data_IF_339706197840
#
_entry.id   IF_339706197840
#
_cell.length_a   1.000
_cell.length_b   1.000
_cell.length_c   1.000
_cell.angle_alpha   90.00
_cell.angle_beta   90.00
_cell.angle_gamma   90.00
#
_symmetry.space_group_name_H-M   'P 1'
#
loop_
_entity.id
_entity.type
_entity.pdbx_description
1 polymer ?
#
# COMPACT_ATOMS: atom_id res chain seq x y z
N UNK A 1 -39.01 -90.71 44.09
CA UNK A 1 -37.97 -89.63 44.13
C UNK A 1 -36.63 -89.15 43.22
N UNK A 2 -36.47 -87.59 43.46
CA UNK A 2 -36.09 -86.50 42.88
C UNK A 2 -35.26 -86.90 41.76
N UNK A 3 -34.98 -86.07 40.73
CA UNK A 3 -34.76 -84.22 41.05
C UNK A 3 -34.34 -84.33 39.44
N UNK A 4 -34.47 -82.91 38.95
CA UNK A 4 -34.36 -82.20 38.14
C UNK A 4 -34.00 -82.89 36.73
N UNK A 5 -34.58 -81.22 35.44
CA UNK A 5 -34.79 -79.87 35.44
C UNK A 5 -33.31 -79.65 34.29
N UNK A 6 -34.11 -79.45 33.38
CA UNK A 6 -33.29 -78.34 32.44
C UNK A 6 -34.43 -77.58 31.54
N UNK A 7 -34.44 -76.74 31.25
CA UNK A 7 -35.49 -75.91 30.23
C UNK A 7 -34.91 -74.75 30.02
N UNK A 8 -34.96 -75.01 28.27
CA UNK A 8 -34.52 -74.54 27.15
C UNK A 8 -35.15 -73.05 26.69
N UNK A 9 -34.76 -72.06 26.98
CA UNK A 9 -35.28 -70.76 26.58
C UNK A 9 -35.12 -70.33 24.96
N UNK A 10 -36.39 -69.50 24.32
CA UNK A 10 -36.33 -68.99 22.92
C UNK A 10 -35.98 -67.55 22.76
N UNK A 11 -34.85 -67.04 21.69
CA UNK A 11 -35.43 -66.05 21.65
C UNK A 11 -35.26 -65.64 19.81
N UNK A 12 -36.16 -64.85 19.78
CA UNK A 12 -36.69 -64.57 18.49
C UNK A 12 -35.35 -63.52 17.96
N UNK A 13 -35.48 -63.27 17.14
CA UNK A 13 -34.12 -62.23 16.24
C UNK A 13 -35.41 -61.45 15.58
N UNK A 14 -35.53 -59.98 16.09
CA UNK A 14 -36.15 -58.91 15.24
C UNK A 14 -35.07 -58.10 14.28
N UNK A 15 -35.46 -58.00 12.78
CA UNK A 15 -34.74 -57.54 12.00
C UNK A 15 -35.28 -55.68 11.74
N UNK A 16 -33.85 -55.57 12.47
CA UNK A 16 -33.91 -53.49 12.21
C UNK A 16 -33.56 -53.24 10.67
N UNK A 17 -34.40 -52.58 9.75
CA UNK A 17 -34.13 -52.10 8.83
C UNK A 17 -33.70 -51.11 9.56
N UNK A 18 -32.73 -50.82 8.69
CA UNK A 18 -32.27 -48.92 8.80
C UNK A 18 -32.79 -48.06 7.84
N UNK A 19 -33.50 -47.52 7.77
CA UNK A 19 -33.52 -46.20 6.88
C UNK A 19 -32.47 -45.02 7.21
N UNK A 20 -31.87 -45.22 6.20
CA UNK A 20 -31.00 -44.12 5.62
C UNK A 20 -31.55 -42.97 5.84
N UNK A 21 -31.29 -42.24 6.62
CA UNK A 21 -32.02 -40.53 6.26
C UNK A 21 -31.47 -40.08 5.15
N UNK A 22 -31.83 -39.03 4.41
CA UNK A 22 -31.38 -38.31 3.22
C UNK A 22 -30.82 -37.55 3.47
N UNK A 23 -29.49 -37.24 4.38
CA UNK A 23 -28.89 -36.30 5.26
C UNK A 23 -27.03 -35.66 4.48
N UNK A 24 -27.12 -34.66 3.77
CA UNK A 24 -25.94 -34.19 4.02
C UNK A 24 -24.87 -34.68 2.86
N UNK A 25 -25.15 -34.50 1.58
CA UNK A 25 -24.64 -33.88 0.22
C UNK A 25 -24.11 -32.57 0.79
N UNK A 26 -22.73 -31.78 1.34
CA UNK A 26 -22.35 -30.60 1.39
C UNK A 26 -21.46 -30.53 0.00
N UNK A 27 -21.92 -30.08 -1.00
CA UNK A 27 -21.49 -29.98 -2.14
C UNK A 27 -20.27 -29.27 -1.45
N UNK A 28 -18.76 -29.72 -1.86
CA UNK A 28 -18.08 -28.96 -1.42
C UNK A 28 -17.58 -28.08 -2.57
N UNK A 29 -17.89 -26.79 -2.32
CA UNK A 29 -17.75 -25.35 -3.19
C UNK A 29 -16.52 -25.86 -4.04
N UNK A 30 -17.02 -26.23 -5.39
CA UNK A 30 -16.04 -26.49 -6.12
C UNK A 30 -15.27 -25.21 -6.89
N UNK A 31 -13.88 -24.93 -6.94
CA UNK A 31 -12.95 -24.03 -6.72
C UNK A 31 -13.49 -23.10 -7.94
N UNK A 32 -13.15 -21.65 -8.23
CA UNK A 32 -13.42 -20.99 -9.17
C UNK A 32 -12.50 -21.41 -10.57
N UNK A 33 -12.61 -21.27 -11.89
CA UNK A 33 -11.60 -21.70 -12.51
C UNK A 33 -10.89 -20.22 -12.76
N UNK A 34 -9.18 -20.66 -12.75
CA UNK A 34 -8.41 -19.36 -13.06
C UNK A 34 -7.43 -19.89 -13.79
N UNK A 35 -6.65 -19.15 -14.77
CA UNK A 35 -5.35 -19.32 -15.71
C UNK A 35 -4.46 -19.31 -14.59
N UNK A 36 -3.92 -20.10 -14.52
CA UNK A 36 -2.69 -20.44 -12.95
C UNK A 36 -1.01 -20.21 -13.60
N UNK A 37 -1.01 -20.29 -14.90
CA UNK A 37 0.29 -20.03 -15.82
C UNK A 37 -0.05 -18.24 -16.05
N UNK A 38 1.48 -17.72 -16.35
CA UNK A 38 1.38 -16.64 -17.19
C UNK A 38 1.32 -14.97 -16.20
N UNK A 39 1.31 -14.04 -16.38
CA UNK A 39 1.38 -13.06 -16.19
C UNK A 39 0.12 -12.47 -16.23
N UNK A 40 -0.69 -11.80 -15.39
CA UNK A 40 -2.01 -10.95 -14.75
C UNK A 40 -1.35 -9.77 -15.04
N UNK A 41 -0.69 -9.04 -15.37
CA UNK A 41 -0.47 -7.70 -16.26
C UNK A 41 0.74 -7.67 -17.57
N UNK A 42 0.79 -6.43 -17.90
CA UNK A 42 1.83 -6.24 -19.01
C UNK A 42 3.02 -6.33 -18.61
N UNK A 43 3.91 -7.16 -19.41
CA UNK A 43 5.32 -7.57 -19.64
C UNK A 43 5.77 -7.12 -20.96
N UNK A 44 7.53 -6.46 -21.16
CA UNK A 44 8.03 -5.41 -19.60
C UNK A 44 6.63 -4.89 -18.86
N UNK A 45 6.86 -4.91 -17.69
CA UNK A 45 6.05 -3.87 -16.93
C UNK A 45 6.78 -2.17 -16.93
N UNK A 46 5.77 -1.30 -17.39
CA UNK A 46 6.49 0.00 -17.21
C UNK A 46 5.29 0.86 -17.68
N UNK A 47 5.19 1.75 -16.57
CA UNK A 47 3.60 2.77 -16.02
C UNK A 47 3.58 3.64 -17.38
N UNK A 48 4.51 4.22 -18.30
CA UNK A 48 4.40 4.98 -19.22
C UNK A 48 5.80 4.77 -20.12
N UNK A 49 6.15 5.27 -21.22
CA UNK A 49 7.04 4.98 -22.09
C UNK A 49 8.23 5.78 -21.54
N UNK A 50 9.25 5.51 -21.96
CA UNK A 50 10.47 6.16 -21.00
C UNK A 50 10.67 6.01 -19.59
N UNK A 51 9.90 5.47 -19.10
CA UNK A 51 9.83 5.30 -17.50
C UNK A 51 10.50 3.93 -17.23
N UNK A 52 11.61 4.12 -15.74
CA UNK A 52 11.98 5.34 -15.37
C UNK A 52 12.92 6.14 -15.91
N UNK A 53 13.14 7.18 -15.84
CA UNK A 53 14.19 8.07 -16.65
C UNK A 53 15.53 8.41 -15.55
N UNK A 54 15.43 7.62 -14.64
CA UNK A 54 16.74 7.19 -13.85
C UNK A 54 16.89 5.55 -13.46
N UNK A 55 18.29 5.32 -13.36
CA UNK A 55 18.55 4.06 -13.05
C UNK A 55 18.14 3.99 -11.41
N UNK A 56 17.78 3.05 -11.25
CA UNK A 56 17.30 3.16 -9.76
C UNK A 56 17.63 1.36 -9.50
N UNK A 57 18.49 0.85 -10.12
CA UNK A 57 18.11 -0.79 -10.09
C UNK A 57 19.55 -0.50 -8.80
N UNK A 58 20.11 0.39 -8.31
CA UNK A 58 21.29 0.44 -7.65
C UNK A 58 20.64 0.47 -6.33
N UNK A 59 19.00 1.19 -5.98
CA UNK A 59 18.57 0.95 -4.21
C UNK A 59 17.70 -0.44 -4.55
N UNK A 60 17.23 -0.60 -2.88
CA UNK A 60 16.13 -1.75 -2.53
C UNK A 60 15.29 -1.49 -3.62
N UNK A 61 14.24 -2.46 -3.88
CA UNK A 61 12.85 -3.03 -4.30
C UNK A 61 12.13 -3.28 -3.65
N UNK A 62 10.96 -3.61 -3.58
CA UNK A 62 10.16 -4.46 -2.76
C UNK A 62 10.33 -5.80 -2.75
N UNK A 63 11.26 -6.23 -4.16
CA UNK A 63 11.16 -7.83 -4.46
C UNK A 63 13.31 -7.67 -4.15
N UNK A 64 14.18 -6.61 -4.62
CA UNK A 64 15.35 -7.00 -4.46
C UNK A 64 16.30 -6.09 -3.67
N UNK A 65 16.86 -6.39 -2.61
CA UNK A 65 18.10 -5.45 -1.93
C UNK A 65 19.21 -5.23 -2.59
N UNK A 66 19.21 -3.96 -2.70
CA UNK A 66 20.59 -3.55 -3.68
C UNK A 66 21.36 -2.26 -2.70
N UNK A 67 20.35 -1.80 -2.28
CA UNK A 67 20.54 -0.48 -1.23
C UNK A 67 21.94 -0.60 -0.53
N UNK A 68 22.82 0.39 -0.95
CA UNK A 68 24.06 0.42 0.02
C UNK A 68 24.05 0.64 1.14
N UNK A 69 24.91 -0.41 2.20
CA UNK A 69 24.39 -0.37 3.99
C UNK A 69 24.71 0.79 4.28
N UNK A 70 24.24 0.75 5.43
CA UNK A 70 24.37 2.35 6.46
C UNK A 70 25.90 2.42 6.67
N UNK A 71 26.62 3.40 6.81
CA UNK A 71 27.81 3.42 7.61
C UNK A 71 28.28 3.27 8.52
N UNK A 72 29.55 2.88 9.14
CA UNK A 72 29.83 2.09 10.37
C UNK A 72 30.48 3.09 11.01
N UNK A 73 30.68 4.33 10.25
CA UNK A 73 31.58 5.58 11.07
C UNK A 73 31.50 6.24 10.59
N UNK A 74 31.18 7.74 11.11
CA UNK A 74 30.77 9.21 10.13
C UNK A 74 32.46 9.32 9.80
N UNK A 75 32.11 10.58 8.57
CA UNK A 75 32.78 10.45 7.70
C UNK A 75 34.32 11.48 8.03
N UNK A 76 34.91 11.61 7.91
CA UNK A 76 36.22 12.82 8.39
C UNK A 76 36.14 13.66 7.45
N UNK A 77 36.21 14.81 7.65
CA UNK A 77 36.18 15.79 6.86
C UNK A 77 37.41 16.86 6.36
N UNK A 78 38.01 16.78 5.30
CA UNK A 78 39.71 17.16 5.50
C UNK A 78 39.28 18.82 5.07
N UNK A 79 39.84 19.69 6.14
CA UNK A 79 39.49 20.63 6.51
C UNK A 79 38.75 21.64 6.28
N UNK A 80 38.44 23.13 6.76
CA UNK A 80 37.27 23.75 7.51
C UNK A 80 36.06 23.33 6.09
N UNK A 81 34.82 23.37 6.99
CA UNK A 81 33.57 22.82 6.13
C UNK A 81 33.42 24.88 5.64
N UNK A 82 33.38 24.79 4.69
CA UNK A 82 33.26 26.55 4.22
C UNK A 82 32.19 25.90 2.74
N UNK A 83 30.91 26.64 2.80
CA UNK A 83 29.98 26.42 1.79
C UNK A 83 28.97 27.74 1.91
N UNK A 84 28.43 28.37 0.95
CA UNK A 84 27.67 29.29 0.27
C UNK A 84 26.23 28.91 1.19
N UNK A 85 25.68 30.12 1.97
CA UNK A 85 24.47 29.59 2.82
C UNK A 85 23.53 30.16 1.59
N UNK A 86 23.75 30.86 0.75
CA UNK A 86 22.56 31.35 -0.11
C UNK A 86 22.11 30.34 -1.12
N UNK A 87 22.99 29.62 -1.29
CA UNK A 87 22.95 28.17 -2.42
C UNK A 87 22.48 26.94 -1.53
N UNK A 88 22.55 26.78 -0.13
CA UNK A 88 21.98 25.49 0.53
C UNK A 88 20.46 26.35 0.94
N UNK A 89 19.83 27.52 1.54
CA UNK A 89 19.07 28.04 1.07
C UNK A 89 17.77 27.34 -0.10
N UNK A 90 18.67 27.85 -1.18
CA UNK A 90 18.04 27.08 -2.29
C UNK A 90 17.79 25.74 -2.46
N UNK A 91 19.30 25.28 -2.35
CA UNK A 91 19.07 23.55 -2.12
C UNK A 91 18.25 23.01 -1.14
N UNK A 92 17.70 23.25 -0.09
CA UNK A 92 17.15 22.77 0.98
C UNK A 92 15.48 23.04 0.66
N UNK A 93 15.44 24.08 -0.03
CA UNK A 93 13.86 24.30 -0.74
C UNK A 93 13.71 23.70 -1.48
N UNK A 94 14.60 23.41 -2.80
CA UNK A 94 14.20 22.66 -3.66
C UNK A 94 13.41 21.25 -3.84
N UNK A 95 12.35 21.50 -4.48
CA UNK A 95 11.33 20.11 -4.77
C UNK A 95 11.75 19.59 -6.09
N UNK A 96 12.19 19.53 -6.87
CA UNK A 96 12.52 18.94 -8.25
C UNK A 96 13.64 17.91 -8.02
N UNK A 97 14.57 18.11 -7.21
CA UNK A 97 15.65 16.73 -6.80
C UNK A 97 15.40 15.80 -5.83
N UNK A 98 14.04 15.48 -6.01
CA UNK A 98 13.57 14.32 -4.62
C UNK A 98 13.03 14.87 -3.53
N UNK A 99 12.67 15.96 -3.13
CA UNK A 99 12.12 16.31 -1.85
C UNK A 99 13.26 17.52 -1.15
N UNK A 100 12.22 18.27 -0.43
CA UNK A 100 12.76 19.79 0.06
C UNK A 100 12.95 18.91 1.44
N UNK A 101 14.12 19.65 2.02
CA UNK A 101 14.00 19.68 3.91
C UNK A 101 12.89 20.16 4.19
N UNK A 102 12.26 21.02 4.11
CA UNK A 102 11.13 21.65 4.42
C UNK A 102 9.49 20.58 4.70
N UNK A 103 9.87 19.87 3.81
CA UNK A 103 8.77 18.27 3.60
C UNK A 103 8.65 18.05 4.74
N UNK A 104 9.83 18.15 5.66
CA UNK A 104 9.99 17.11 7.13
C UNK A 104 10.09 18.00 8.19
N UNK A 105 10.99 19.11 7.87
CA UNK A 105 11.14 19.82 9.13
C UNK A 105 10.54 21.48 8.68
N UNK A 106 10.52 22.15 9.99
CA UNK A 106 10.28 23.59 9.74
C UNK A 106 11.61 24.23 10.53
N UNK A 107 12.29 25.15 9.25
CA UNK A 107 13.52 26.04 8.96
C UNK A 107 13.29 27.27 9.42
N UNK A 108 12.71 27.61 10.40
CA UNK A 108 12.82 29.27 10.66
C UNK A 108 12.01 30.20 9.50
N UNK A 109 12.34 31.62 9.48
CA UNK A 109 12.06 32.64 9.01
C UNK A 109 12.75 32.21 7.48
N UNK A 110 14.23 31.94 7.89
CA UNK A 110 15.25 31.77 6.54
C UNK A 110 14.92 30.84 5.37
N UNK A 111 14.98 29.91 6.10
CA UNK A 111 14.30 28.42 5.55
C UNK A 111 12.82 28.39 4.57
N UNK A 112 12.26 30.08 4.41
CA UNK A 112 10.92 30.00 3.84
C UNK A 112 9.47 28.96 4.64
N UNK A 113 8.72 29.74 5.18
CA UNK A 113 7.99 28.51 6.23
C UNK A 113 6.62 28.44 4.83
N UNK A 114 6.24 28.03 3.61
CA UNK A 114 5.49 27.88 3.19
C UNK A 114 5.23 26.30 3.08
N UNK A 115 4.18 25.76 3.60
CA UNK A 115 3.59 24.56 4.26
C UNK A 115 4.92 23.67 4.78
N UNK A 116 5.69 23.91 6.03
CA UNK A 116 6.36 22.89 6.44
C UNK A 116 5.75 21.66 7.02
N UNK A 117 6.65 20.85 7.01
CA UNK A 117 6.07 19.65 8.05
C UNK A 117 6.76 19.44 9.29
N UNK A 118 5.63 18.46 10.22
CA UNK A 118 6.20 18.06 11.63
C UNK A 118 6.63 16.98 11.62
N UNK A 119 7.17 15.94 10.95
CA UNK A 119 7.33 15.12 10.90
C UNK A 119 8.80 14.39 11.29
N UNK A 120 9.45 15.58 11.54
CA UNK A 120 10.94 16.03 11.48
C UNK A 120 10.87 16.87 12.27
N UNK A 121 12.32 17.25 13.66
CA UNK A 121 12.24 18.28 14.26
C UNK A 121 12.60 19.65 13.37
N UNK A 122 12.09 20.62 14.56
CA UNK A 122 12.16 22.29 14.33
C UNK A 122 13.92 22.66 14.71
N UNK A 123 14.24 22.99 13.56
CA UNK A 123 15.38 23.57 12.64
C UNK A 123 15.36 24.84 12.76
N UNK A 124 14.78 25.82 13.16
CA UNK A 124 14.58 27.23 12.92
C UNK A 124 15.46 27.42 13.92
N UNK A 125 16.23 27.18 14.90
CA UNK A 125 17.09 27.33 15.95
C UNK A 125 18.43 26.54 16.02
N UNK A 126 18.60 25.58 14.83
CA UNK A 126 19.89 24.60 14.62
C UNK A 126 21.29 25.22 14.78
N UNK A 127 21.60 26.48 13.97
CA UNK A 127 22.87 27.38 14.64
C UNK A 127 23.07 27.77 15.67
N UNK A 128 21.73 27.75 16.91
CA UNK A 128 22.09 27.73 18.43
C UNK A 128 22.49 26.63 19.11
N UNK A 129 22.59 25.41 18.47
CA UNK A 129 22.75 24.25 19.38
C UNK A 129 24.28 23.52 19.39
N UNK A 130 25.51 24.40 19.33
CA UNK A 130 26.45 24.48 19.34
C UNK A 130 27.04 23.25 18.24
N UNK A 131 26.58 22.39 17.21
CA UNK A 131 26.71 21.40 16.75
C UNK A 131 28.01 21.54 15.69
N UNK A 132 28.83 20.71 15.86
CA UNK A 132 30.13 20.91 14.72
C UNK A 132 30.23 20.70 13.53
N UNK A 133 30.59 21.45 12.30
CA UNK A 133 30.11 21.39 11.41
C UNK A 133 30.38 19.74 10.95
N UNK A 134 31.38 19.46 11.17
CA UNK A 134 31.25 18.08 10.60
C UNK A 134 30.14 16.81 10.79
N UNK A 135 29.68 16.94 12.16
CA UNK A 135 28.43 16.71 12.50
C UNK A 135 27.47 16.97 11.98
N UNK A 136 27.19 18.46 11.68
CA UNK A 136 25.92 18.30 10.40
C UNK A 136 26.32 18.22 9.25
N UNK A 137 26.97 18.26 8.55
CA UNK A 137 27.70 17.62 6.92
C UNK A 137 27.51 16.17 6.87
N UNK A 138 27.70 15.19 8.41
CA UNK A 138 27.75 13.68 8.10
C UNK A 138 26.24 13.15 8.69
N UNK A 139 25.98 13.97 9.35
CA UNK A 139 23.94 14.21 8.98
C UNK A 139 23.28 14.34 8.06
N UNK A 140 23.40 15.02 7.45
CA UNK A 140 23.16 15.51 6.20
C UNK A 140 23.58 14.06 5.36
N UNK A 141 24.66 14.19 5.37
CA UNK A 141 25.37 13.02 4.30
C UNK A 141 24.23 11.77 4.28
N UNK A 142 24.54 11.09 5.62
CA UNK A 142 23.86 10.22 6.03
C UNK A 142 23.65 9.49 7.44
N UNK A 143 22.55 10.04 8.03
CA UNK A 143 22.28 9.63 9.30
C UNK A 143 22.62 8.48 9.78
N UNK A 144 22.37 7.12 8.78
CA UNK A 144 21.83 6.01 9.79
C UNK A 144 23.48 5.84 10.33
N UNK A 145 24.51 6.54 10.36
CA UNK A 145 25.81 6.75 10.61
C UNK A 145 26.12 6.92 12.28
N UNK A 146 24.58 7.41 12.63
CA UNK A 146 24.38 7.40 14.24
C UNK A 146 22.74 6.58 14.38
N UNK A 147 22.38 6.44 13.23
CA UNK A 147 20.85 5.89 13.66
C UNK A 147 20.48 5.13 12.73
N UNK A 148 20.68 3.78 12.85
CA UNK A 148 20.36 3.17 11.56
C UNK A 148 19.07 2.87 10.89
N UNK A 149 17.94 3.10 12.05
CA UNK A 149 16.76 3.05 11.77
C UNK A 149 16.12 4.93 11.49
N UNK A 150 16.91 5.36 11.02
CA UNK A 150 16.16 6.82 10.88
C UNK A 150 15.40 7.11 9.97
N UNK A 151 14.67 8.33 10.04
CA UNK A 151 13.81 8.42 8.74
C UNK A 151 14.13 9.57 7.89
N UNK A 152 15.97 10.14 8.05
CA UNK A 152 16.04 11.09 7.10
C UNK A 152 16.74 10.58 6.12
N UNK A 153 16.81 10.48 4.92
CA UNK A 153 17.00 10.39 3.68
C UNK A 153 18.65 10.41 3.23
N UNK A 154 19.51 9.72 3.37
CA UNK A 154 21.15 9.42 3.24
C UNK A 154 21.30 10.07 2.03
N UNK A 155 21.26 11.53 2.22
CA UNK A 155 21.22 12.51 0.46
C UNK A 155 22.55 12.48 0.25
N UNK A 156 23.54 12.37 1.20
CA UNK A 156 25.22 12.23 0.01
C UNK A 156 25.27 11.10 -0.20
N UNK A 157 25.69 10.13 0.44
CA UNK A 157 25.61 8.29 0.32
C UNK A 157 25.00 7.84 -0.67
N UNK A 158 23.45 8.13 -0.98
CA UNK A 158 23.19 7.94 -1.93
C UNK A 158 22.64 8.78 -3.20
N UNK A 159 23.35 9.66 -3.08
CA UNK A 159 24.20 10.70 -4.35
C UNK A 159 23.01 11.54 -4.85
N UNK A 160 22.43 11.97 -3.83
CA UNK A 160 21.65 12.90 -4.39
C UNK A 160 21.95 14.42 -4.28
N UNK A 161 22.85 14.76 -3.37
CA UNK A 161 23.78 15.80 -3.08
C UNK A 161 25.33 15.72 -2.88
N UNK A 162 25.94 16.60 -3.70
CA UNK A 162 27.51 16.24 -3.94
C UNK A 162 27.78 16.68 -2.20
N UNK A 163 29.27 16.65 -2.28
CA UNK A 163 29.93 16.77 -0.83
C UNK A 163 29.83 18.90 -0.82
N UNK A 164 30.12 19.27 -1.70
CA UNK A 164 30.06 20.60 -1.97
C UNK A 164 28.90 21.31 -1.46
N UNK A 165 27.63 20.60 -2.10
CA UNK A 165 26.21 20.95 -2.15
C UNK A 165 25.71 21.22 -0.49
N UNK A 166 25.95 19.94 0.36
CA UNK A 166 25.99 19.32 1.38
C UNK A 166 26.65 20.18 2.46
N UNK A 167 27.87 20.83 2.43
CA UNK A 167 28.50 22.69 3.04
C UNK A 167 27.79 23.19 2.67
N UNK A 168 27.02 23.71 1.61
CA UNK A 168 26.59 24.79 1.40
C UNK A 168 25.09 24.81 2.19
N UNK A 169 24.37 23.77 2.51
CA UNK A 169 23.23 23.30 3.24
C UNK A 169 23.78 23.87 5.07
N UNK A 170 25.05 23.04 4.92
CA UNK A 170 25.74 23.57 6.66
C UNK A 170 25.67 24.63 7.00
N UNK A 171 26.22 25.59 5.82
CA UNK A 171 26.66 26.84 6.17
C UNK A 171 25.08 27.38 6.03
N UNK A 172 23.83 27.56 5.20
CA UNK A 172 22.75 27.17 5.77
C UNK A 172 22.07 27.44 7.22
N UNK A 173 22.09 26.16 7.80
CA UNK A 173 21.76 25.78 8.68
C UNK A 173 22.36 26.24 10.14
N UNK A 174 23.62 26.68 10.10
CA UNK A 174 24.30 27.84 11.17
C UNK A 174 23.72 29.31 11.15
N UNK A 175 23.11 29.25 10.08
CA UNK A 175 21.92 30.99 9.94
C UNK A 175 20.46 30.98 10.75
N UNK A 176 20.21 29.99 10.87
CA UNK A 176 18.81 29.06 11.34
C UNK A 176 19.18 29.69 13.42
N UNK A 177 18.84 30.84 13.08
CA UNK A 177 19.06 30.95 15.19
C UNK A 177 17.72 31.67 15.97
N UNK A 178 16.75 31.76 15.19
CA UNK A 178 15.36 32.41 15.37
C UNK A 178 14.16 31.44 15.02
N UNK A 179 13.14 31.05 16.07
CA UNK A 179 11.95 31.06 16.12
C UNK A 179 11.37 30.80 14.51
N UNK A 180 10.84 29.96 13.91
CA UNK A 180 9.72 30.01 13.21
C UNK A 180 9.00 30.71 13.11
N UNK A 181 8.24 31.76 12.41
CA UNK A 181 7.36 32.70 12.33
C UNK A 181 6.51 32.17 11.21
N UNK A 182 5.14 32.17 11.56
CA UNK A 182 4.18 31.59 10.86
C UNK A 182 3.16 32.94 10.07
N UNK A 183 2.73 32.64 9.11
CA UNK A 183 1.86 34.06 8.34
C UNK A 183 0.44 33.88 8.86
N UNK A 184 -0.07 32.53 8.89
CA UNK A 184 -1.20 32.15 9.12
C UNK A 184 -1.02 31.09 10.25
N UNK A 185 -2.27 31.03 10.86
CA UNK A 185 -1.89 29.28 11.79
C UNK A 185 -1.94 28.08 10.76
N UNK A 186 -2.72 28.09 9.76
CA UNK A 186 -2.71 27.12 9.21
C UNK A 186 -0.97 26.78 8.19
N UNK A 187 -0.20 27.82 8.18
CA UNK A 187 1.14 27.65 7.79
C UNK A 187 1.75 26.86 9.10
N UNK A 188 1.48 26.92 10.22
CA UNK A 188 2.16 26.22 10.99
C UNK A 188 1.99 24.74 11.31
N UNK A 189 2.43 23.48 11.69
CA UNK A 189 1.88 22.37 10.77
C UNK A 189 1.50 21.95 12.40
N UNK A 190 1.85 22.63 13.14
CA UNK A 190 1.41 21.67 14.77
C UNK A 190 -0.41 22.35 14.99
N UNK A 191 -0.75 23.13 14.46
CA UNK A 191 -1.83 24.24 14.66
C UNK A 191 -2.98 23.82 13.33
N UNK A 192 -2.62 22.47 12.22
CA UNK A 192 -3.19 22.71 11.21
C UNK A 192 -4.14 21.25 12.07
N UNK A 193 -6.01 21.38 11.74
CA UNK A 193 -7.10 20.52 11.55
C UNK A 193 -6.72 19.23 10.87
N UNK A 194 -6.66 18.13 11.61
CA UNK A 194 -6.41 16.76 10.23
C UNK A 194 -7.33 16.61 9.08
N UNK A 195 -7.42 16.86 8.28
CA UNK A 195 -8.47 16.48 7.27
C UNK A 195 -9.45 15.49 7.80
N UNK A 196 -10.92 16.50 7.35
CA UNK A 196 -11.97 15.05 7.38
C UNK A 196 -12.99 15.31 6.41
N UNK A 197 -13.17 14.01 5.76
CA UNK A 197 -13.75 13.67 4.29
C UNK A 197 -14.67 13.99 4.95
N UNK A 198 -15.43 14.38 4.30
CA UNK A 198 -16.89 14.52 4.14
C UNK A 198 -17.75 14.58 3.03
N UNK A 199 -17.25 13.87 2.19
CA UNK A 199 -17.84 13.48 0.77
C UNK A 199 -18.64 11.80 1.12
N UNK A 200 -19.78 11.75 0.69
CA UNK A 200 -19.74 10.50 0.22
C UNK A 200 -19.32 9.88 -0.82
N UNK A 201 -18.65 8.70 -0.57
CA UNK A 201 -18.34 8.13 -1.41
C UNK A 201 -19.23 7.54 -2.78
N UNK A 202 -20.37 6.73 -1.89
CA UNK A 202 -21.48 6.16 -2.96
C UNK A 202 -22.38 7.69 -3.29
N UNK A 203 -21.90 8.90 -3.16
CA UNK A 203 -22.96 9.67 -4.44
C UNK A 203 -22.01 9.76 -5.15
N UNK A 204 -23.21 9.66 -6.69
CA UNK A 204 -22.63 10.15 -8.15
C UNK A 204 -22.73 11.50 -8.33
N UNK A 205 -23.17 12.52 -7.72
CA UNK A 205 -22.60 14.06 -7.60
C UNK A 205 -21.75 14.21 -7.17
N UNK A 206 -21.08 13.90 -6.50
CA UNK A 206 -19.98 13.93 -5.13
C UNK A 206 -17.96 12.88 -6.01
N UNK A 207 -18.90 11.50 -6.00
CA UNK A 207 -18.09 11.14 -6.38
C UNK A 207 -17.98 10.42 -7.98
N UNK A 208 -17.09 10.84 -8.65
CA UNK A 208 -17.50 10.53 -10.61
C UNK A 208 -16.87 9.38 -10.52
N UNK A 209 -16.22 8.25 -9.90
CA UNK A 209 -16.10 6.71 -10.05
C UNK A 209 -17.47 6.45 -10.14
N UNK A 210 -18.45 6.67 -9.58
CA UNK A 210 -19.86 5.62 -9.77
C UNK A 210 -19.35 5.67 -11.44
N UNK A 211 -19.37 6.53 -12.10
CA UNK A 211 -19.80 5.77 -13.74
C UNK A 211 -18.84 4.32 -14.02
N UNK A 212 -18.39 3.63 -13.06
CA UNK A 212 -17.61 2.54 -13.28
C UNK A 212 -18.47 1.15 -12.85
N UNK A 213 -19.44 1.99 -12.14
CA UNK A 213 -20.50 0.78 -11.55
C UNK A 213 -21.63 0.31 -12.83
N UNK A 214 -21.47 1.32 -13.56
CA UNK A 214 -22.54 1.41 -14.53
C UNK A 214 -21.52 0.38 -15.60
N UNK A 215 -20.66 1.00 -16.42
CA UNK A 215 -19.83 0.06 -17.01
C UNK A 215 -19.43 -1.39 -16.48
N UNK A 216 -19.23 -1.42 -15.76
CA UNK A 216 -18.94 -3.06 -15.14
C UNK A 216 -20.42 -3.63 -14.94
N UNK A 217 -21.37 -3.29 -14.70
CA UNK A 217 -22.92 -3.81 -15.36
C UNK A 217 -22.99 -4.76 -16.31
N UNK A 218 -22.68 -3.15 -17.48
CA UNK A 218 -22.65 -3.60 -19.14
C UNK A 218 -21.30 -4.75 -19.40
N UNK A 219 -20.50 -4.79 -19.01
CA UNK A 219 -19.29 -5.72 -18.94
C UNK A 219 -19.67 -7.10 -18.62
N UNK A 220 -20.74 -7.15 -17.42
CA UNK A 220 -21.39 -8.53 -16.72
C UNK A 220 -22.10 -9.29 -17.44
N UNK A 221 -22.43 -8.24 -18.42
CA UNK A 221 -23.29 -9.15 -19.30
C UNK A 221 -22.87 -9.20 -21.07
N UNK A 222 -21.86 -8.57 -21.18
CA UNK A 222 -20.96 -9.20 -22.52
C UNK A 222 -20.84 -10.28 -22.33
N UNK A 223 -21.51 -10.71 -23.75
CA UNK A 223 -20.60 -11.77 -24.47
C UNK A 223 -19.13 -11.95 -24.90
N UNK A 224 -18.30 -12.78 -24.84
CA UNK A 224 -17.37 -12.95 -25.65
C UNK A 224 -17.18 -13.58 -26.80
N UNK A 225 -16.19 -13.72 -27.27
CA UNK A 225 -16.10 -14.96 -28.20
C UNK A 225 -16.34 -15.95 -28.28
N UNK A 226 -16.16 -16.30 -27.18
CA UNK A 226 -16.79 -18.23 -26.47
C UNK A 226 -18.15 -17.82 -25.99
N UNK A 227 -19.05 -17.01 -26.36
CA UNK A 227 -20.42 -17.20 -25.96
C UNK A 227 -21.03 -17.09 -25.31
N UNK A 228 -20.03 -17.03 -24.01
CA UNK A 228 -20.07 -17.02 -22.15
C UNK A 228 -20.21 -15.01 -21.90
N UNK A 229 -20.87 -14.89 -20.87
CA UNK A 229 -20.49 -13.64 -19.88
C UNK A 229 -21.01 -14.09 -18.60
N UNK A 230 -20.23 -12.84 -17.71
CA UNK A 230 -19.94 -13.22 -15.87
C UNK A 230 -21.57 -13.77 -15.93
N UNK A 231 -22.69 -13.19 -16.27
CA UNK A 231 -24.02 -13.37 -16.25
C UNK A 231 -24.70 -14.67 -16.43
N UNK A 232 -23.73 -15.46 -17.13
CA UNK A 232 -23.92 -16.63 -17.68
C UNK A 232 -23.64 -17.55 -16.84
N UNK A 233 -22.90 -17.39 -16.02
CA UNK A 233 -22.50 -18.25 -14.09
C UNK A 233 -22.76 -17.80 -13.03
N UNK A 234 -23.12 -16.55 -13.18
CA UNK A 234 -23.68 -15.32 -11.92
C UNK A 234 -24.74 -14.51 -12.43
N UNK A 235 -25.95 -14.84 -12.53
CA UNK A 235 -26.99 -14.34 -12.72
C UNK A 235 -27.83 -13.21 -11.76
N UNK A 236 -27.27 -13.89 -10.52
CA UNK A 236 -28.06 -12.50 -9.39
C UNK A 236 -26.69 -12.36 -8.68
N UNK A 237 -25.60 -11.19 -8.95
CA UNK A 237 -24.27 -10.40 -8.32
C UNK A 237 -24.75 -10.20 -7.04
N UNK A 238 -25.53 -9.55 -6.54
CA UNK A 238 -25.97 -8.71 -5.33
C UNK A 238 -26.10 -9.97 -4.40
N UNK A 239 -26.97 -11.05 -4.61
CA UNK A 239 -26.35 -12.07 -3.76
C UNK A 239 -25.11 -12.66 -3.82
N UNK A 240 -24.97 -13.07 -4.68
CA UNK A 240 -23.73 -14.30 -5.01
C UNK A 240 -22.38 -13.55 -4.48
N UNK A 241 -22.34 -11.90 -4.41
CA UNK A 241 -21.27 -11.58 -3.97
C UNK A 241 -20.99 -10.29 -3.51
N UNK A 242 -21.88 -10.20 -1.98
CA UNK A 242 -22.11 -9.23 -1.17
C UNK A 242 -21.16 -9.56 0.45
N UNK A 243 -20.77 -10.60 -0.21
CA UNK A 243 -19.18 -10.74 1.43
C UNK A 243 -18.50 -11.02 0.44
N UNK A 244 -18.31 -11.56 -1.03
CA UNK A 244 -16.98 -11.81 -1.53
C UNK A 244 -15.48 -11.08 -1.05
N UNK A 245 -15.68 -9.70 -1.78
CA UNK A 245 -14.87 -8.62 -1.54
C UNK A 245 -14.55 -8.68 -0.84
N UNK A 246 -14.99 -8.48 0.62
CA UNK A 246 -14.55 -8.02 1.67
C UNK A 246 -13.87 -9.47 2.31
N UNK A 247 -13.73 -10.34 1.54
CA UNK A 247 -12.95 -11.45 1.95
C UNK A 247 -11.99 -11.56 1.33
N UNK A 248 -11.73 -10.58 0.33
CA UNK A 248 -10.54 -11.02 -0.35
C UNK A 248 -9.70 -9.12 0.29
N UNK A 249 -8.14 -9.59 -0.54
CA UNK A 249 -7.65 -10.71 -0.93
C UNK A 249 -7.14 -12.16 -0.22
N UNK A 250 -6.65 -13.19 -0.44
CA UNK A 250 -6.55 -14.22 -0.23
C UNK A 250 -5.66 -15.43 -0.57
N UNK A 251 -5.13 -15.91 0.02
CA UNK A 251 -3.88 -17.09 -0.42
C UNK A 251 -4.54 -18.00 -1.50
N UNK A 252 -3.66 -18.11 -2.72
CA UNK A 252 -4.50 -19.18 -3.84
C UNK A 252 -3.42 -20.08 -3.67
N UNK A 253 -3.45 -21.39 -3.83
CA UNK A 253 -2.59 -22.74 -3.41
C UNK A 253 -1.83 -22.58 -4.98
N UNK A 254 -2.92 -23.10 -6.09
CA UNK A 254 -2.58 -22.97 -7.66
C UNK A 254 -1.67 -22.13 -8.41
N UNK A 255 -1.28 -20.97 -7.38
CA UNK A 255 -0.61 -19.77 -8.22
C UNK A 255 0.49 -19.46 -7.12
N UNK A 256 0.57 -20.08 -6.10
CA UNK A 256 1.42 -19.76 -4.93
C UNK A 256 1.58 -18.55 -4.22
N UNK A 257 0.95 -17.18 -4.38
CA UNK A 257 0.63 -16.07 -4.02
C UNK A 257 -0.42 -16.22 -3.45
N UNK A 258 -0.72 -14.60 -3.02
CA UNK A 258 -1.71 -13.73 -2.51
C UNK A 258 -2.63 -13.13 -4.07
N UNK A 259 -3.69 -13.61 -4.15
CA UNK A 259 -4.65 -12.83 -4.91
C UNK A 259 -5.44 -11.74 -4.56
N UNK A 260 -5.55 -10.75 -4.77
CA UNK A 260 -6.40 -9.57 -4.41
C UNK A 260 -7.76 -9.46 -5.59
N UNK A 261 -8.62 -9.15 -5.56
CA UNK A 261 -9.78 -8.92 -6.86
C UNK A 261 -9.44 -8.38 -8.14
N UNK A 262 -8.26 -7.37 -8.40
CA UNK A 262 -7.65 -7.39 -9.71
C UNK A 262 -7.60 -8.42 -10.22
N UNK A 263 -6.44 -9.30 -9.77
CA UNK A 263 -5.36 -10.19 -10.14
C UNK A 263 -6.79 -11.30 -10.41
N UNK A 264 -7.53 -11.36 -9.65
CA UNK A 264 -8.84 -12.96 -9.80
C UNK A 264 -9.60 -12.86 -10.74
N UNK A 265 -10.08 -10.94 -11.13
CA UNK A 265 -10.54 -10.78 -12.04
C UNK A 265 -9.86 -11.07 -13.41
N UNK A 266 -8.39 -10.86 -13.31
CA UNK A 266 -7.94 -11.47 -15.02
C UNK A 266 -7.49 -12.64 -15.10
N UNK A 267 -7.56 -13.69 -14.26
CA UNK A 267 -7.08 -14.62 -14.39
C UNK A 267 -8.80 -15.67 -14.66
N UNK A 268 -9.49 -15.13 -13.74
CA UNK A 268 -10.98 -15.85 -13.72
C UNK A 268 -11.88 -15.54 -15.22
N UNK A 269 -12.09 -14.06 -15.83
CA UNK A 269 -12.15 -13.85 -16.54
C UNK A 269 -11.83 -14.33 -18.51
N UNK A 270 -10.41 -14.41 -18.14
CA UNK A 270 -9.61 -15.66 -19.22
C UNK A 270 -10.01 -16.61 -18.86
N UNK A 271 -10.12 -17.69 -17.81
CA UNK A 271 -10.30 -19.00 -18.37
C UNK A 271 -12.05 -19.22 -18.44
N UNK A 272 -12.86 -18.27 -17.95
CA UNK A 272 -14.21 -18.73 -18.63
C UNK A 272 -14.85 -18.03 -19.29
N UNK A 273 -14.50 -16.84 -20.01
CA UNK A 273 -15.18 -15.98 -20.92
C UNK A 273 -14.00 -16.30 -22.26
N UNK A 274 -12.65 -15.78 -21.76
CA UNK A 274 -11.57 -15.99 -22.73
C UNK A 274 -11.34 -14.40 -22.82
N UNK A 275 -11.61 -13.56 -21.98
CA UNK A 275 -11.51 -12.15 -21.65
C UNK A 275 -10.57 -11.67 -22.08
N UNK A 276 -9.88 -10.80 -21.98
CA UNK A 276 -8.30 -10.47 -21.58
C UNK A 276 -8.48 -8.80 -21.09
N UNK A 277 -8.81 -9.40 -19.76
CA UNK A 277 -8.38 -7.61 -18.87
C UNK A 277 -7.06 -7.82 -17.38
N UNK A 278 -6.29 -7.37 -18.38
CA UNK A 278 -4.86 -7.29 -17.48
C UNK A 278 -5.32 -6.59 -16.38
N UNK A 279 -4.58 -6.70 -15.29
CA UNK A 279 -4.41 -5.79 -14.22
C UNK A 279 -3.85 -4.29 -14.50
N UNK A 280 -4.60 -3.18 -14.16
CA UNK A 280 -4.02 -2.07 -14.62
C UNK A 280 -4.98 -1.35 -15.37
N UNK A 281 -5.91 -2.20 -16.13
CA UNK A 281 -6.94 -1.71 -17.40
C UNK A 281 -8.04 -1.23 -16.87
N UNK A 282 -8.61 -0.76 -18.30
CA UNK A 282 -10.13 0.40 -17.60
C UNK A 282 -11.36 -1.16 -16.90
N UNK A 283 -11.52 -2.07 -17.93
CA UNK A 283 -12.23 -3.01 -17.65
C UNK A 283 -12.18 -3.83 -16.76
N UNK A 284 -10.68 -4.30 -16.41
CA UNK A 284 -10.16 -5.14 -14.50
C UNK A 284 -10.60 -4.19 -13.55
N UNK A 285 -10.31 -3.02 -13.90
CA UNK A 285 -10.84 -1.91 -12.86
C UNK A 285 -12.22 -1.36 -12.48
N UNK A 286 -12.62 -1.45 -13.60
CA UNK A 286 -14.39 -0.88 -13.67
C UNK A 286 -14.98 -2.66 -12.55
N UNK A 287 -14.63 -3.71 -12.87
CA UNK A 287 -14.81 -5.10 -12.95
C UNK A 287 -14.61 -4.81 -11.02
N UNK A 288 -13.32 -4.37 -11.21
CA UNK A 288 -13.44 -4.47 -9.67
C UNK A 288 -13.44 -3.52 -8.51
N UNK A 289 -13.99 -2.30 -9.22
CA UNK A 289 -15.22 -1.47 -8.35
C UNK A 289 -16.41 -2.12 -8.20
N UNK A 290 -16.99 -3.24 -9.31
CA UNK A 290 -18.14 -3.38 -8.99
C UNK A 290 -18.31 -4.86 -8.14
N UNK A 291 -17.50 -5.22 -8.13
CA UNK A 291 -17.16 -6.79 -7.08
C UNK A 291 -17.29 -6.11 -5.66
N UNK A 292 -16.50 -5.06 -5.14
CA UNK A 292 -16.26 -4.64 -4.01
C UNK A 292 -17.58 -3.54 -3.86
N UNK A 293 -18.25 -2.99 -5.18
CA UNK A 293 -19.35 -1.95 -4.14
C UNK A 293 -20.27 -3.03 -4.60
N UNK A 294 -20.60 -4.68 -4.41
CA UNK A 294 -21.69 -5.52 -4.41
C UNK A 294 -21.99 -5.76 -3.05
N UNK A 295 -20.21 -5.81 -2.10
CA UNK A 295 -19.78 -5.98 -1.03
C UNK A 295 -19.87 -4.75 0.10
N UNK A 296 -20.08 -3.50 -0.22
CA UNK A 296 -20.13 -2.87 0.89
C UNK A 296 -21.07 -2.61 1.69
N UNK A 297 -20.90 -1.93 3.33
CA UNK A 297 -21.45 -2.67 4.07
C UNK A 297 -21.06 -3.49 5.05
N UNK A 298 -20.56 -4.73 4.47
CA UNK A 298 -20.10 -6.01 4.70
C UNK A 298 -18.32 -5.52 5.32
N UNK A 299 -18.16 -6.27 6.82
CA UNK A 299 -17.05 -6.03 7.43
C UNK A 299 -16.17 -6.61 6.51
N UNK A 300 -14.59 -5.99 6.48
CA UNK A 300 -13.53 -6.78 5.87
C UNK A 300 -13.03 -7.86 7.22
N UNK A 301 -12.55 -9.07 6.28
CA UNK A 301 -13.30 -10.51 6.77
C UNK A 301 -11.41 -11.34 6.00
N UNK A 302 -10.32 -10.82 6.25
CA UNK A 302 -9.60 -12.08 5.22
C UNK A 302 -9.08 -13.24 6.10
N UNK A 303 -8.85 -14.25 5.13
CA UNK A 303 -8.13 -15.30 5.82
C UNK A 303 -6.68 -15.18 6.25
N UNK A 304 -6.75 -14.91 7.72
CA UNK A 304 -5.41 -14.88 8.65
C UNK A 304 -5.11 -16.37 8.85
N UNK A 305 -5.86 -17.13 9.00
CA UNK A 305 -5.58 -18.94 9.71
C UNK A 305 -4.83 -19.66 8.83
N UNK A 306 -4.95 -19.88 7.31
CA UNK A 306 -4.29 -20.68 6.70
C UNK A 306 -2.84 -20.44 6.54
N UNK A 307 -2.20 -21.65 6.32
CA UNK A 307 -0.65 -22.05 6.48
C UNK A 307 -0.01 -20.61 5.51
N UNK A 308 -0.79 -20.42 3.85
CA UNK A 308 -0.23 -19.46 3.04
C UNK A 308 -0.83 -18.02 3.70
N UNK A 309 -2.25 -17.99 3.88
CA UNK A 309 -2.20 -16.49 4.32
C UNK A 309 -0.95 -16.47 5.76
N UNK A 310 -1.11 -16.91 6.46
CA UNK A 310 -0.01 -16.70 8.00
C UNK A 310 1.25 -16.48 6.97
N UNK A 311 2.41 -16.91 6.30
CA UNK A 311 3.42 -17.00 5.47
C UNK A 311 3.16 -15.57 4.63
N UNK A 312 2.00 -15.23 4.10
CA UNK A 312 2.06 -14.03 3.77
C UNK A 312 1.99 -12.57 4.42
N UNK A 313 1.23 -12.94 5.78
CA UNK A 313 1.02 -11.70 6.28
C UNK A 313 2.55 -11.52 7.23
N UNK A 314 3.24 -13.36 7.39
CA UNK A 314 4.46 -12.53 7.81
C UNK A 314 5.71 -11.18 6.74
N UNK A 315 5.41 -11.97 5.64
CA UNK A 315 6.11 -11.92 4.58
C UNK A 315 6.03 -10.22 4.46
N UNK A 316 4.37 -9.79 4.45
CA UNK A 316 4.07 -8.22 4.20
C UNK A 316 4.01 -7.09 5.28
N UNK A 317 3.98 -8.24 6.74
CA UNK A 317 4.95 -7.18 7.57
C UNK A 317 5.94 -6.91 7.02
N UNK A 318 7.56 -7.70 7.37
CA UNK A 318 8.63 -7.39 6.75
C UNK A 318 8.97 -6.24 5.09
N UNK A 319 8.34 -6.39 4.43
CA UNK A 319 8.24 -5.48 3.01
C UNK A 319 7.23 -4.54 3.90
N UNK A 320 6.62 -4.08 4.50
CA UNK A 320 6.02 -2.90 5.19
C UNK A 320 6.98 -1.75 5.89
N UNK A 321 7.89 -2.73 6.03
CA UNK A 321 9.39 -2.03 7.20
C UNK A 321 10.29 -2.15 6.46
N UNK A 322 10.55 -2.87 4.75
CA UNK A 322 12.02 -2.47 4.03
C UNK A 322 12.09 -1.16 3.87
N UNK A 323 13.08 -0.64 3.97
CA UNK A 323 13.75 0.37 3.43
C UNK A 323 13.68 0.82 1.70
N UNK A 324 13.22 1.16 0.61
CA UNK A 324 12.42 1.19 -0.40
C UNK A 324 13.37 2.57 -1.56
N UNK A 325 13.83 2.36 -2.44
CA UNK A 325 14.28 3.65 -3.40
C UNK A 325 15.50 4.28 -2.67
N UNK A 326 15.68 5.00 -3.83
CA UNK A 326 17.19 6.12 -3.36
C UNK A 326 16.50 6.85 -2.27
N UNK A 327 15.40 7.25 -1.24
CA UNK A 327 15.51 7.90 -0.61
C UNK A 327 15.03 7.03 1.05
N UNK A 328 15.66 5.95 0.39
CA UNK A 328 15.44 4.73 1.62
C UNK A 328 14.42 4.84 2.95
N UNK A 329 13.25 4.73 2.23
CA UNK A 329 11.97 4.67 3.15
C UNK A 329 10.70 3.81 3.15
N UNK A 330 10.48 3.04 4.12
CA UNK A 330 9.45 2.35 4.60
C UNK A 330 8.24 2.92 4.35
N UNK A 331 6.91 2.05 4.52
CA UNK A 331 5.76 2.50 4.66
C UNK A 331 6.03 2.48 6.26
N UNK A 332 6.58 1.81 7.13
CA UNK A 332 6.21 2.30 8.27
C UNK A 332 6.98 3.45 8.78
N UNK A 333 7.76 4.36 8.02
CA UNK A 333 8.06 5.32 8.11
C UNK A 333 7.02 6.57 8.14
N UNK A 334 6.39 6.83 7.05
CA UNK A 334 5.33 7.59 6.97
C UNK A 334 4.07 7.04 7.61
N UNK A 335 3.59 5.76 7.74
CA UNK A 335 2.41 5.38 7.85
C UNK A 335 2.41 4.83 9.41
N UNK A 336 3.73 4.63 9.92
CA UNK A 336 3.53 4.50 11.13
C UNK A 336 4.56 5.44 12.25
N UNK A 337 5.98 6.00 12.27
CA UNK A 337 6.35 6.84 12.80
C UNK A 337 6.05 7.91 12.79
N UNK A 338 5.46 8.41 12.12
CA UNK A 338 4.88 9.50 11.49
C UNK A 338 3.68 9.82 11.51
N UNK A 339 2.58 8.82 11.37
CA UNK A 339 1.24 8.77 10.94
C UNK A 339 0.87 9.89 12.24
N UNK A 340 0.00 10.39 11.37
CA UNK A 340 -0.80 11.26 11.85
C UNK A 340 -0.39 12.86 12.21
N UNK A 341 0.68 12.96 11.14
CA UNK A 341 1.70 14.25 11.26
C UNK A 341 1.56 14.84 9.63
N UNK A 342 2.26 16.18 9.17
CA UNK A 342 2.27 16.59 8.33
C UNK A 342 3.52 16.37 7.66
N UNK A 343 3.18 16.17 6.24
CA UNK A 343 4.28 15.95 5.24
C UNK A 343 4.18 17.23 4.01
N UNK A 344 4.58 18.63 4.35
CA UNK A 344 4.32 19.91 3.99
C UNK A 344 2.07 19.70 4.13
N UNK A 345 1.81 20.45 3.05
CA UNK A 345 0.18 20.30 3.51
C UNK A 345 -0.13 18.93 3.27
N UNK A 346 0.16 17.64 3.24
CA UNK A 346 -0.61 16.43 3.22
C UNK A 346 -0.05 15.99 4.50
N UNK A 347 -1.74 14.69 5.19
CA UNK A 347 -2.10 14.37 6.29
C UNK A 347 -1.53 12.94 5.71
N UNK A 348 -0.93 12.55 6.59
CA UNK A 348 0.23 11.45 6.65
C UNK A 348 -1.01 10.23 7.58
N UNK A 349 -1.82 9.51 7.25
CA UNK A 349 -2.51 8.70 7.81
C UNK A 349 -2.35 7.73 8.04
N UNK A 350 -2.56 6.99 9.24
CA UNK A 350 -2.21 5.46 9.59
C UNK A 350 -2.92 4.36 9.04
N UNK A 351 -1.99 3.51 8.75
CA UNK A 351 -2.67 2.24 8.25
C UNK A 351 -4.07 1.25 8.33
N UNK A 352 -4.56 1.82 9.19
CA UNK A 352 -6.12 1.63 9.91
C UNK A 352 -7.07 2.40 9.05
N UNK A 353 -8.61 2.23 8.30
CA UNK A 353 -9.14 3.18 7.25
C UNK A 353 -8.45 3.64 6.23
N UNK A 354 -7.35 3.28 5.84
CA UNK A 354 -6.63 3.34 4.62
C UNK A 354 -7.58 1.97 3.15
N UNK A 355 -8.17 0.95 3.47
CA UNK A 355 -7.98 -0.07 2.67
C UNK A 355 -9.31 -0.24 2.54
N UNK A 356 -10.57 0.12 3.33
CA UNK A 356 -11.97 -0.12 2.92
C UNK A 356 -12.66 0.67 2.11
N UNK A 357 -12.09 2.00 1.69
CA UNK A 357 -12.54 2.67 0.32
C UNK A 357 -12.04 2.38 -0.82
N UNK A 358 -10.94 1.21 -1.03
CA UNK A 358 -10.49 0.75 -2.32
C UNK A 358 -11.08 -0.16 -3.39
N UNK A 359 -11.17 0.22 -4.41
CA UNK A 359 -10.80 0.72 -5.51
C UNK A 359 -11.40 2.08 -4.79
N UNK A 360 -10.83 3.41 -5.29
CA UNK A 360 -10.93 4.92 -4.91
C UNK A 360 -10.78 5.82 -6.67
N UNK A 361 -11.63 6.81 -6.12
CA UNK A 361 -11.33 7.99 -7.09
C UNK A 361 -10.33 9.06 -6.49
N UNK A 362 -8.97 9.04 -7.41
CA UNK A 362 -8.01 10.11 -7.16
C UNK A 362 -8.28 11.20 -7.57
N UNK A 363 -8.79 12.50 -6.39
CA UNK A 363 -9.15 13.86 -7.18
C UNK A 363 -7.86 14.49 -7.62
N UNK A 364 -6.64 14.26 -7.60
CA UNK A 364 -5.55 14.83 -8.01
C UNK A 364 -5.22 14.58 -9.26
N UNK A 365 -6.13 13.04 -9.75
CA UNK A 365 -5.38 12.84 -11.01
C UNK A 365 -6.71 12.38 -11.65
N UNK A 366 -7.78 12.32 -11.53
CA UNK A 366 -8.65 12.28 -11.96
C UNK A 366 -8.91 10.53 -12.49
N UNK A 367 -9.02 9.72 -11.77
CA UNK A 367 -8.52 8.31 -11.98
C UNK A 367 -9.37 7.68 -10.91
N UNK A 368 -9.93 6.39 -11.13
CA UNK A 368 -9.98 5.50 -10.30
C UNK A 368 -8.44 5.28 -9.71
N UNK A 369 -8.00 4.46 -8.62
CA UNK A 369 -7.00 3.83 -8.23
C UNK A 369 -7.08 2.32 -7.50
N UNK A 370 -6.59 1.62 -7.88
CA UNK A 370 -6.75 -0.30 -6.98
C UNK A 370 -5.66 0.47 -5.54
N UNK A 371 -5.45 -0.75 -4.73
CA UNK A 371 -4.33 -0.78 -3.90
C UNK A 371 -3.13 -1.07 -4.20
N UNK A 372 -3.32 -1.70 -5.33
CA UNK A 372 -1.48 -2.44 -5.92
C UNK A 372 -1.34 -0.81 -6.36
N UNK A 373 -2.25 -0.40 -7.09
CA UNK A 373 -1.28 0.90 -7.93
C UNK A 373 -1.33 2.18 -6.90
N UNK A 374 -1.61 1.94 -6.09
CA UNK A 374 -1.41 2.78 -4.43
C UNK A 374 -0.14 2.58 -3.68
N UNK A 375 0.41 0.84 -3.87
CA UNK A 375 1.69 1.26 -3.42
C UNK A 375 3.00 1.02 -4.32
N UNK A 376 2.14 0.85 -5.62
CA UNK A 376 3.68 1.56 -6.68
C UNK A 376 3.98 2.83 -6.42
N UNK A 377 2.48 3.80 -6.60
CA UNK A 377 2.92 5.30 -6.65
C UNK A 377 3.63 5.86 -5.42
N UNK A 378 3.58 4.89 -4.37
CA UNK A 378 4.75 5.45 -3.25
C UNK A 378 5.74 4.94 -3.59
N UNK A 379 6.23 3.91 -3.87
CA UNK A 379 7.39 3.57 -4.50
C UNK A 379 7.85 4.76 -5.60
N UNK A 380 7.56 5.27 -6.20
CA UNK A 380 7.74 6.49 -7.71
C UNK A 380 7.82 7.63 -6.36
N UNK A 381 7.17 8.42 -5.28
CA UNK A 381 7.51 8.96 -4.52
C UNK A 381 8.59 9.30 -4.06
N UNK A 382 9.03 7.73 -3.41
CA UNK A 382 10.30 7.47 -2.40
C UNK A 382 11.72 7.35 -3.78
N UNK A 383 11.28 7.67 -5.41
CA UNK A 383 13.06 7.19 -6.12
C UNK A 383 13.00 5.80 -6.09
N UNK A 384 12.02 5.16 -5.68
CA UNK A 384 12.09 3.56 -5.95
C UNK A 384 11.31 2.87 -7.60
N UNK A 385 11.89 1.56 -8.01
CA UNK A 385 11.22 1.13 -8.87
C UNK A 385 10.11 0.39 -8.57
N UNK A 386 9.10 0.35 -9.61
CA UNK A 386 7.71 -0.10 -9.01
C UNK A 386 7.86 -1.67 -9.80
N UNK A 387 7.24 -3.01 -9.17
CA UNK A 387 7.46 -3.69 -9.39
C UNK A 387 5.89 -3.92 -9.84
N UNK A 388 5.51 -4.86 -11.16
CA UNK A 388 4.42 -4.99 -12.03
C UNK A 388 3.23 -5.31 -10.63
N UNK A 389 2.25 -4.92 -10.80
CA UNK A 389 1.16 -5.17 -10.51
C UNK A 389 0.02 -6.61 -9.86
N UNK A 390 0.99 -7.56 -10.64
CA UNK A 390 0.50 -9.11 -10.22
C UNK A 390 1.95 -9.48 -9.61
N UNK A 391 3.08 -8.68 -8.79
CA UNK A 391 4.05 -9.07 -8.11
C UNK A 391 3.29 -9.58 -6.67
N UNK A 392 4.38 -10.91 -6.29
CA UNK A 392 3.70 -11.37 -4.98
C UNK A 392 3.81 -10.61 -3.82
N UNK A 393 4.79 -9.55 -3.46
CA UNK A 393 5.27 -8.70 -3.03
C UNK A 393 4.09 -7.87 -2.72
N UNK A 394 2.89 -7.24 -3.83
CA UNK A 394 2.02 -6.34 -3.95
C UNK A 394 0.98 -7.13 -3.08
N UNK A 395 0.56 -8.73 -3.19
CA UNK A 395 -0.21 -9.74 -2.60
C UNK A 395 0.06 -9.45 -1.14
N UNK A 396 1.18 -9.53 -1.00
CA UNK A 396 1.45 -9.59 0.18
C UNK A 396 1.30 -8.53 1.72
N UNK A 397 1.48 -7.68 1.42
CA UNK A 397 1.21 -6.09 1.29
C UNK A 397 -0.61 -5.79 1.62
N UNK A 398 -0.96 -6.31 0.47
CA UNK A 398 -2.24 -6.33 0.36
C UNK A 398 -3.27 -6.85 1.58
N UNK A 399 -2.61 -8.19 1.40
CA UNK A 399 -3.36 -8.87 2.95
C UNK A 399 -3.23 -8.44 4.27
N UNK A 400 -1.83 -8.03 3.84
CA UNK A 400 -1.33 -7.58 5.70
C UNK A 400 -2.04 -5.96 5.83
N UNK A 401 -2.43 -5.31 4.87
CA UNK A 401 -2.70 -4.07 5.00
C UNK A 401 -4.25 -4.43 5.41
N UNK A 402 -5.25 -5.39 4.73
CA UNK A 402 -6.43 -5.76 4.54
C UNK A 402 -6.58 -6.35 5.95
N UNK A 403 -5.31 -7.26 6.71
CA UNK A 403 -6.01 -7.70 8.08
C UNK A 403 -5.83 -6.32 9.17
N UNK A 404 -5.10 -5.17 9.09
CA UNK A 404 -4.97 -3.90 9.78
C UNK A 404 -6.34 -3.69 10.15
N UNK A 405 -7.21 -3.75 8.76
CA UNK A 405 -8.52 -3.09 8.47
C UNK A 405 -9.63 -3.83 8.90
N UNK A 406 -9.68 -5.20 9.71
CA UNK A 406 -10.37 -6.06 9.95
C UNK A 406 -11.34 -5.25 10.59
N UNK A 407 -12.74 -5.45 10.21
CA UNK A 407 -14.08 -5.15 10.77
C UNK A 407 -14.75 -3.94 10.13
N UNK A 408 -13.54 -2.93 9.81
CA UNK A 408 -14.44 -1.83 8.82
C UNK A 408 -15.23 -2.37 7.65
N UNK A 409 -16.11 -1.14 7.61
CA UNK A 409 -17.04 -1.48 6.41
C UNK A 409 -16.56 -0.95 4.97
N UNK A 410 -16.91 -1.79 4.21
CA UNK A 410 -16.32 -1.31 2.49
C UNK A 410 -17.10 -0.40 2.38
N UNK A 411 -16.06 0.83 1.62
CA UNK A 411 -17.12 1.97 0.76
C UNK A 411 -16.27 2.25 -0.27
N UNK A 412 -17.10 1.83 -1.36
CA UNK A 412 -16.26 1.69 -2.70
C UNK A 412 -17.70 2.01 -4.13
N UNK A 413 -17.24 2.36 -4.84
CA UNK A 413 -15.96 3.47 -4.46
C UNK A 413 -15.68 4.16 -3.90
N UNK A 414 -14.44 4.55 -3.28
CA UNK A 414 -13.88 5.61 -2.13
C UNK A 414 -13.82 6.80 -3.12
N UNK A 415 -13.44 8.16 -2.64
CA UNK A 415 -12.79 9.27 -2.96
C UNK A 415 -12.19 9.55 -1.95
N UNK A 416 -10.81 10.13 -2.08
CA UNK A 416 -9.87 10.88 -2.11
C UNK A 416 -9.13 11.50 -2.84
N UNK A 417 -8.18 12.26 -2.13
CA UNK A 417 -7.06 13.55 -3.00
C UNK A 417 -6.37 12.43 -3.78
#
# INVERSE_FOLDING_TARGET
>A
MLAAGAAAVVALVAGVVTLVAPGAYAQAKKEAPLVTDGDAAARPWKRYNGWPARDYSKFNTLANLASPPAPKEPRKIAGPIVGDAKKGAELVADRNRGGSCLACHVMGPAGGANLPGNVAPDLSEIGNAGREDEWLFNYINDARVYNPETVMPPWGSHGLFTDDEIKDMVAFLKTLKAPAVFKTALDNPEKRSAPVEKRENLDPLENPAMWAVDKAQELWKQKTSSGFSCNTCHSDPASQFKTWAASMPKWEPRVGKVLGVEEFVTRHAKATTGANWPMETDDNRVMSVYLHFLANGQPIKVDTGSEGAKAALARGKELSARKVGQLNFACTDCHGISANKWIRGQWLGEPKGQYDHFPTWRTSLQAIWDIRQRFQWCSVNIRGDELPPDAKEYGDLELYLASQNEGLKLSVPGIRH
#
